data_IF_589488938615
#
_entry.id   IF_589488938615
#
_cell.length_a   1.000
_cell.length_b   1.000
_cell.length_c   1.000
_cell.angle_alpha   90.00
_cell.angle_beta   90.00
_cell.angle_gamma   90.00
#
_symmetry.space_group_name_H-M   'P 1'
#
loop_
_entity.id
_entity.type
_entity.pdbx_description
1 polymer ?
#
# COMPACT_ATOMS: atom_id res chain seq x y z
N UNK A 1 12.32 -1.80 24.67
CA UNK A 1 13.08 -1.71 22.72
C UNK A 1 11.96 -1.96 22.49
N UNK A 2 10.79 -3.17 22.99
CA UNK A 2 10.04 -3.97 22.05
C UNK A 2 8.76 -2.87 21.83
N UNK A 3 8.38 -1.80 22.66
CA UNK A 3 7.72 -0.97 22.46
C UNK A 3 7.79 0.09 21.36
N UNK A 4 9.02 0.18 21.10
CA UNK A 4 9.89 1.13 19.60
C UNK A 4 9.47 0.48 18.72
N UNK A 5 10.20 -0.60 18.43
CA UNK A 5 9.64 -1.01 17.57
C UNK A 5 8.38 -1.84 16.86
N UNK A 6 7.55 -1.70 17.91
CA UNK A 6 5.89 -1.79 17.63
C UNK A 6 5.32 -0.44 16.93
N UNK A 7 5.86 0.68 17.88
CA UNK A 7 5.36 1.69 17.27
C UNK A 7 6.10 1.98 15.81
N UNK A 8 7.02 1.74 15.75
CA UNK A 8 8.14 1.84 14.25
C UNK A 8 7.08 1.39 12.73
N UNK A 9 6.91 0.05 13.74
CA UNK A 9 6.29 -1.00 12.41
C UNK A 9 5.17 -0.72 12.20
N UNK A 10 3.52 0.15 13.07
CA UNK A 10 2.74 0.44 12.89
C UNK A 10 2.99 2.02 12.05
N UNK A 11 3.76 2.47 12.16
CA UNK A 11 4.35 3.89 11.37
C UNK A 11 4.69 3.31 10.28
N UNK A 12 5.13 2.54 10.03
CA UNK A 12 5.77 1.90 8.80
C UNK A 12 4.63 0.96 8.13
N UNK A 13 3.67 0.58 8.78
CA UNK A 13 2.32 -0.06 8.01
C UNK A 13 1.98 0.90 7.51
N UNK A 14 1.65 1.77 8.68
CA UNK A 14 0.06 2.88 8.12
C UNK A 14 1.02 3.97 7.09
N UNK A 15 2.10 4.11 6.68
CA UNK A 15 2.95 5.00 5.43
C UNK A 15 3.04 4.00 4.24
N UNK A 16 3.06 2.93 4.39
CA UNK A 16 2.62 2.14 3.28
C UNK A 16 1.55 1.80 2.57
N UNK A 17 0.40 1.46 3.49
CA UNK A 17 -1.16 1.63 3.30
C UNK A 17 -1.62 3.30 2.47
N UNK A 18 -0.77 4.55 3.06
CA UNK A 18 -1.23 5.62 2.53
C UNK A 18 -0.49 5.82 0.99
N UNK A 19 0.78 5.32 1.04
CA UNK A 19 1.07 5.57 -0.33
C UNK A 19 0.18 4.09 -1.52
N UNK A 20 -0.03 3.60 -1.03
CA UNK A 20 -1.39 2.29 -1.68
C UNK A 20 -2.18 3.63 -2.26
N UNK A 21 -2.99 4.27 -1.22
CA UNK A 21 -4.33 5.00 -1.59
C UNK A 21 -3.55 5.70 -2.86
N UNK A 22 -2.61 6.72 -2.51
CA UNK A 22 -2.09 8.16 -2.92
C UNK A 22 -1.97 6.76 -4.74
N UNK A 23 -1.43 5.82 -4.56
CA UNK A 23 -1.31 5.33 -6.10
C UNK A 23 -2.45 4.97 -6.80
N UNK A 24 -2.99 4.28 -6.19
CA UNK A 24 -4.48 3.92 -6.25
C UNK A 24 -5.43 4.74 -6.99
N UNK A 25 -5.24 6.31 -6.32
CA UNK A 25 -5.66 8.22 -6.94
C UNK A 25 -5.05 7.87 -7.80
N UNK A 26 -4.04 8.15 -7.96
CA UNK A 26 -2.92 8.49 -9.41
C UNK A 26 -3.53 7.61 -10.55
N UNK A 27 -3.34 6.66 -10.45
CA UNK A 27 -3.70 5.17 -11.25
C UNK A 27 -5.49 5.56 -11.74
N UNK A 28 -6.10 5.89 -10.84
CA UNK A 28 -7.35 6.32 -11.44
C UNK A 28 -7.72 7.91 -12.24
N UNK A 29 -6.96 8.11 -11.50
CA UNK A 29 -6.85 9.55 -11.72
C UNK A 29 -6.41 9.93 -13.94
N UNK A 30 -5.38 8.78 -13.80
CA UNK A 30 -5.51 8.72 -15.27
C UNK A 30 -5.92 8.04 -16.01
N UNK A 31 -6.53 6.87 -15.63
CA UNK A 31 -7.88 6.12 -16.38
C UNK A 31 -9.13 7.33 -16.59
N UNK A 32 -9.30 7.75 -15.87
CA UNK A 32 -10.28 9.14 -15.81
C UNK A 32 -10.07 9.84 -17.42
N UNK A 33 -8.76 10.54 -17.31
CA UNK A 33 -8.01 11.68 -18.02
C UNK A 33 -8.16 10.35 -19.52
N UNK A 34 -7.60 9.27 -19.51
CA UNK A 34 -7.04 8.50 -21.00
C UNK A 34 -8.79 7.45 -21.10
N UNK A 35 -9.57 8.01 -21.41
CA UNK A 35 -10.86 7.24 -22.30
C UNK A 35 -10.11 6.24 -23.48
N UNK A 36 -10.33 5.25 -23.13
CA UNK A 36 -10.28 4.40 -24.11
C UNK A 36 -8.92 3.46 -24.68
N UNK A 37 -8.03 3.75 -24.65
CA UNK A 37 -6.80 3.46 -25.29
C UNK A 37 -5.83 2.12 -24.64
N UNK A 38 -6.02 2.00 -22.88
CA UNK A 38 -4.91 1.27 -22.64
C UNK A 38 -5.43 0.36 -21.22
N UNK A 39 -6.51 -1.16 -21.21
CA UNK A 39 -6.48 -1.14 -20.01
C UNK A 39 -5.80 -2.05 -19.26
N UNK A 40 -5.21 -3.19 -20.31
CA UNK A 40 -4.00 -3.98 -19.41
C UNK A 40 -2.93 -3.76 -19.02
N UNK A 41 -2.37 -2.51 -19.56
CA UNK A 41 -1.37 -1.83 -18.58
C UNK A 41 -1.79 -1.63 -17.12
N UNK A 42 -2.81 -0.91 -17.50
CA UNK A 42 -3.50 -0.25 -15.55
C UNK A 42 -3.66 -1.14 -14.82
N UNK A 43 -3.97 -2.38 -15.61
CA UNK A 43 -4.74 -3.66 -14.44
C UNK A 43 -3.67 -4.32 -14.26
N UNK A 44 -2.46 -3.96 -14.93
CA UNK A 44 -1.12 -4.69 -14.13
C UNK A 44 -0.56 -3.87 -13.54
N UNK A 45 -0.74 -2.51 -13.65
CA UNK A 45 -0.12 -1.97 -12.47
C UNK A 45 -0.70 -1.72 -11.47
N UNK A 46 -2.11 -1.91 -11.16
CA UNK A 46 -3.15 -1.91 -9.95
C UNK A 46 -2.65 -3.32 -8.95
N UNK A 47 -3.08 -4.21 -10.25
CA UNK A 47 -1.74 -5.83 -9.72
C UNK A 47 -0.23 -5.37 -9.06
N UNK A 48 0.11 -5.11 -9.49
CA UNK A 48 1.72 -4.56 -9.37
C UNK A 48 1.89 -3.96 -7.49
N UNK A 49 0.96 -2.68 -7.86
CA UNK A 49 1.28 -2.00 -6.85
C UNK A 49 0.14 -2.16 -5.29
N UNK A 50 -0.73 -3.60 -5.63
CA UNK A 50 -1.34 -3.95 -4.71
C UNK A 50 -0.40 -5.16 -3.70
N UNK A 51 0.70 -5.98 -4.75
CA UNK A 51 1.53 -6.59 -4.13
C UNK A 51 2.96 -5.64 -3.40
N UNK A 52 3.33 -4.41 -3.97
CA UNK A 52 4.41 -4.07 -3.93
C UNK A 52 3.99 -3.15 -2.02
N UNK A 53 2.77 -2.32 -2.45
CA UNK A 53 2.63 -2.18 -0.98
C UNK A 53 1.68 -2.06 -0.17
N UNK A 54 0.59 -2.97 -0.76
CA UNK A 54 -0.64 -3.61 0.62
C UNK A 54 -0.21 -4.15 1.32
N UNK A 55 0.56 -5.31 0.65
CA UNK A 55 1.01 -6.68 1.37
C UNK A 55 2.32 -6.56 2.70
N UNK A 56 3.12 -5.50 1.97
CA UNK A 56 3.86 -4.90 3.45
C UNK A 56 2.98 -4.31 4.29
N UNK A 57 2.42 -3.53 3.98
CA UNK A 57 1.66 -2.53 4.69
C UNK A 57 0.59 -3.69 5.70
N UNK A 58 -0.04 -4.17 5.44
CA UNK A 58 -0.96 -5.17 6.53
C UNK A 58 0.19 -5.85 7.33
N UNK A 59 1.46 -6.15 6.55
CA UNK A 59 2.53 -7.72 7.35
C UNK A 59 2.69 -6.70 8.31
N UNK A 60 3.06 -5.64 8.01
CA UNK A 60 3.77 -4.56 9.24
C UNK A 60 3.08 -4.01 10.09
N UNK A 61 1.95 -4.15 9.72
CA UNK A 61 0.67 -3.71 10.99
C UNK A 61 0.40 -4.72 11.91
N UNK A 62 0.22 -5.84 11.22
CA UNK A 62 -0.07 -7.29 11.65
C UNK A 62 1.19 -7.68 12.63
N UNK A 63 2.32 -7.57 12.47
CA UNK A 63 3.59 -7.69 13.40
C UNK A 63 3.60 -6.88 14.24
N UNK A 64 3.27 -5.38 14.17
CA UNK A 64 3.10 -4.46 15.35
C UNK A 64 2.13 -5.25 16.14
N UNK A 65 0.89 -5.34 15.63
CA UNK A 65 -0.73 -6.06 16.64
C UNK A 65 0.15 -7.62 17.09
N UNK A 66 0.98 -8.16 17.08
CA UNK A 66 1.36 -9.46 17.36
C UNK A 66 2.48 -9.60 18.57
N UNK A 67 3.73 -8.44 18.22
CA UNK A 67 4.35 -7.84 19.42
C UNK A 67 3.84 -7.86 20.39
N UNK A 68 3.72 -8.81 21.20
CA UNK A 68 3.24 -8.39 23.18
C UNK A 68 4.26 -7.10 23.79
N UNK A 69 3.47 -6.48 24.19
CA UNK A 69 3.99 -5.63 25.13
C UNK A 69 4.98 -5.78 25.90
#
# INVERSE_FOLDING_TARGET
MRKFAKNLLFILGLLFLLLFFVLMFYEYCQLKNRLLLVPDIIFASFYFSGILFLIPGISCMAASYMLKT
#
